data_IF_879948569857
#
_entry.id   IF_879948569857
#
_cell.length_a   1.000
_cell.length_b   1.000
_cell.length_c   1.000
_cell.angle_alpha   90.00
_cell.angle_beta   90.00
_cell.angle_gamma   90.00
#
_symmetry.space_group_name_H-M   'P 1'
#
loop_
_entity.id
_entity.type
_entity.pdbx_description
1 polymer ?
#
# COMPACT_ATOMS: atom_id res chain seq x y z
N UNK A 1 11.57 25.83 11.85
CA UNK A 1 10.48 25.79 13.25
C UNK A 1 9.81 26.86 13.30
N UNK A 2 8.84 26.26 13.33
CA UNK A 2 7.71 27.15 13.63
C UNK A 2 7.27 27.75 15.73
N UNK A 3 7.52 28.70 15.93
CA UNK A 3 7.58 29.30 17.82
C UNK A 3 6.26 28.89 17.85
N UNK A 4 6.33 28.11 18.51
CA UNK A 4 5.14 27.19 19.16
C UNK A 4 4.54 28.65 20.35
N UNK A 5 5.50 29.53 20.34
CA UNK A 5 4.82 30.57 21.43
C UNK A 5 3.07 31.62 20.74
N UNK A 6 3.87 31.57 19.55
CA UNK A 6 2.56 32.33 18.32
C UNK A 6 1.17 31.61 18.20
N UNK A 7 1.70 30.68 18.31
CA UNK A 7 0.07 29.44 18.34
C UNK A 7 -0.44 29.15 19.54
N UNK A 8 0.55 29.05 20.92
CA UNK A 8 0.02 29.27 22.04
C UNK A 8 -0.86 30.68 22.80
N UNK A 9 0.19 31.96 21.95
CA UNK A 9 -1.05 33.22 22.27
C UNK A 9 -2.07 32.88 21.63
N UNK A 10 -2.34 32.64 20.30
CA UNK A 10 -3.95 32.43 19.49
C UNK A 10 -4.67 31.76 20.41
N UNK A 11 -4.36 30.94 20.68
CA UNK A 11 -4.76 30.03 21.59
C UNK A 11 -5.65 30.15 22.76
N UNK A 12 -4.78 30.89 23.73
CA UNK A 12 -4.85 31.68 24.70
C UNK A 12 -5.82 32.98 24.88
N UNK A 13 -5.58 33.60 23.56
CA UNK A 13 -6.66 35.04 23.27
C UNK A 13 -8.20 34.27 22.94
N UNK A 14 -8.13 33.44 21.99
CA UNK A 14 -9.27 32.19 21.65
C UNK A 14 -10.16 31.92 23.15
N UNK A 15 -9.20 31.33 24.17
CA UNK A 15 -9.90 30.96 25.49
C UNK A 15 -9.39 32.28 26.50
N UNK A 16 -9.89 33.19 25.75
CA UNK A 16 -9.95 34.86 26.70
C UNK A 16 -9.25 35.20 27.93
N UNK A 17 -7.73 34.16 27.55
CA UNK A 17 -6.86 34.50 28.35
C UNK A 17 -6.22 35.53 28.82
N UNK A 18 -6.38 36.34 29.72
CA UNK A 18 -5.55 37.88 29.64
C UNK A 18 -4.38 38.07 30.04
N UNK A 19 -3.41 38.70 29.46
CA UNK A 19 -2.02 38.68 29.09
C UNK A 19 -1.94 40.49 29.62
N UNK A 20 -1.04 40.78 30.58
CA UNK A 20 0.00 42.03 30.29
C UNK A 20 0.00 42.99 29.23
N UNK A 21 0.69 43.60 29.31
CA UNK A 21 1.37 44.91 28.16
C UNK A 21 2.38 44.11 27.68
N UNK A 22 3.48 43.26 28.68
CA UNK A 22 4.57 43.05 28.26
C UNK A 22 4.71 42.06 27.93
N UNK A 23 3.61 40.86 28.16
CA UNK A 23 3.54 39.69 27.41
C UNK A 23 2.86 39.78 26.46
N UNK A 24 1.65 40.63 25.99
CA UNK A 24 1.63 41.12 24.57
C UNK A 24 2.12 41.43 23.54
N UNK A 25 3.35 42.47 23.79
CA UNK A 25 4.49 42.93 23.18
C UNK A 25 5.43 41.82 22.71
N UNK A 26 5.55 41.04 23.43
CA UNK A 26 6.59 40.02 23.22
C UNK A 26 5.87 38.69 22.75
N UNK A 27 4.81 38.44 22.38
CA UNK A 27 3.55 37.47 21.85
C UNK A 27 3.80 38.01 19.98
N UNK A 28 3.72 39.60 19.88
CA UNK A 28 3.24 39.69 18.69
C UNK A 28 4.77 40.48 18.07
N UNK A 29 5.98 40.62 18.91
CA UNK A 29 6.99 40.46 18.32
C UNK A 29 7.52 39.22 17.58
N UNK A 30 7.03 37.72 17.93
CA UNK A 30 7.63 36.61 18.12
C UNK A 30 6.55 36.31 17.00
N UNK A 31 5.16 37.22 17.09
CA UNK A 31 4.31 36.53 15.50
C UNK A 31 4.95 37.14 14.65
N UNK A 32 5.40 38.90 14.59
CA UNK A 32 5.66 39.25 13.32
C UNK A 32 7.32 38.69 12.97
N UNK A 33 8.37 38.00 13.94
CA UNK A 33 9.21 37.26 13.22
C UNK A 33 9.05 35.93 12.79
N UNK A 34 8.01 34.83 13.73
CA UNK A 34 7.29 33.91 12.42
C UNK A 34 6.81 33.88 11.40
N UNK A 35 5.78 34.82 11.13
CA UNK A 35 5.14 35.49 9.99
C UNK A 35 6.61 36.05 9.15
N UNK A 36 7.19 36.69 8.80
CA UNK A 36 8.28 36.81 8.37
C UNK A 36 9.46 36.26 7.76
N UNK A 37 9.84 35.07 8.73
CA UNK A 37 10.49 33.87 8.43
C UNK A 37 9.66 33.10 7.36
N UNK A 38 8.37 32.86 8.07
CA UNK A 38 7.53 32.00 7.02
C UNK A 38 7.48 32.53 5.38
N UNK A 39 7.08 33.81 5.71
CA UNK A 39 7.22 34.47 4.23
C UNK A 39 8.68 34.67 3.69
N UNK A 40 9.15 34.64 4.35
CA UNK A 40 10.81 34.31 3.84
C UNK A 40 10.85 33.08 3.12
N UNK A 41 10.44 31.69 3.56
CA UNK A 41 10.65 30.47 3.61
C UNK A 41 9.79 30.30 2.23
N UNK A 42 8.78 30.70 2.26
CA UNK A 42 7.40 30.42 1.26
C UNK A 42 8.13 31.37 -0.44
N UNK A 43 8.96 32.66 0.00
CA UNK A 43 9.19 32.85 -1.58
C UNK A 43 10.48 32.20 -1.39
N UNK A 44 11.13 31.79 -0.68
CA UNK A 44 12.72 30.78 -0.90
C UNK A 44 11.86 29.38 -2.49
N UNK A 45 11.39 29.11 -1.34
CA UNK A 45 10.49 27.79 -2.03
C UNK A 45 10.11 27.94 -3.56
N UNK A 46 9.60 29.37 -3.78
CA UNK A 46 8.76 29.76 -4.90
C UNK A 46 9.70 30.10 -6.03
N UNK A 47 10.77 30.57 -5.54
CA UNK A 47 12.36 31.82 -6.34
C UNK A 47 13.20 30.68 -6.56
N UNK A 48 13.55 29.83 -5.73
CA UNK A 48 15.06 29.40 -5.23
C UNK A 48 14.66 27.90 -5.14
N UNK A 49 13.95 27.34 -4.71
CA UNK A 49 13.66 25.52 -5.40
C UNK A 49 13.09 25.48 -6.69
N UNK A 50 13.99 25.31 -7.16
CA UNK A 50 13.30 24.25 -8.27
C UNK A 50 13.32 23.25 -8.04
N UNK A 51 11.85 23.46 -8.73
CA UNK A 51 10.82 22.22 -8.14
C UNK A 51 11.00 20.87 -8.62
N UNK A 52 11.53 20.31 -7.01
CA UNK A 52 12.06 18.97 -7.42
C UNK A 52 11.36 17.87 -8.63
N UNK A 53 11.73 18.03 -9.52
CA UNK A 53 11.02 17.67 -10.12
C UNK A 53 11.73 15.62 -9.65
N UNK A 54 10.85 15.24 -9.59
CA UNK A 54 10.92 13.48 -9.34
C UNK A 54 11.11 12.86 -10.86
N UNK A 55 11.75 13.27 -11.47
CA UNK A 55 12.28 12.72 -12.61
C UNK A 55 12.13 11.13 -12.85
N UNK A 56 11.19 10.20 -13.63
CA UNK A 56 10.99 9.17 -13.51
C UNK A 56 12.64 8.15 -13.35
N UNK A 57 13.63 8.64 -13.65
CA UNK A 57 15.04 8.26 -13.37
C UNK A 57 15.29 8.20 -12.14
N UNK A 58 14.31 8.52 -11.15
CA UNK A 58 15.11 9.06 -10.17
C UNK A 58 15.18 7.52 -9.28
N UNK A 59 16.02 6.88 -8.88
CA UNK A 59 16.36 5.60 -8.54
C UNK A 59 17.28 5.59 -7.15
N UNK A 60 16.01 6.22 -6.24
CA UNK A 60 16.40 6.29 -5.23
C UNK A 60 16.23 4.80 -4.25
N UNK A 61 17.21 4.99 -2.79
CA UNK A 61 16.94 3.67 -2.20
C UNK A 61 15.57 3.24 -1.40
N UNK A 62 15.18 5.16 -1.44
CA UNK A 62 13.94 5.27 -0.34
C UNK A 62 12.44 4.77 -1.45
N UNK A 63 13.12 5.32 -2.66
CA UNK A 63 11.68 5.41 -3.83
C UNK A 63 11.56 3.41 -3.92
N UNK A 64 12.95 3.02 -4.16
CA UNK A 64 12.86 1.14 -4.20
C UNK A 64 12.18 0.85 -3.25
N UNK A 65 11.94 1.06 -2.01
CA UNK A 65 11.50 0.56 -1.10
C UNK A 65 9.95 0.30 -0.73
N UNK A 66 9.44 1.62 -0.88
CA UNK A 66 8.23 2.09 -1.07
C UNK A 66 7.26 1.54 -2.41
N UNK A 67 8.02 1.30 -3.50
CA UNK A 67 7.73 0.56 -4.64
C UNK A 67 7.76 -0.74 -4.32
N UNK A 68 8.52 -1.41 -3.79
CA UNK A 68 8.55 -2.85 -3.84
C UNK A 68 7.55 -3.30 -2.23
N UNK A 69 7.35 -2.27 -1.29
CA UNK A 69 6.04 -2.63 -0.65
C UNK A 69 4.93 -2.00 -1.23
N UNK A 70 4.83 -1.49 -2.05
CA UNK A 70 3.35 -1.33 -2.80
C UNK A 70 3.01 -2.34 -3.88
N UNK A 71 4.19 -3.06 -3.85
CA UNK A 71 3.89 -3.99 -5.38
C UNK A 71 3.62 -5.75 -4.23
N UNK A 72 3.63 -5.95 -2.87
CA UNK A 72 3.67 -6.83 -2.13
C UNK A 72 2.33 -7.51 -2.27
N UNK A 73 1.63 -6.87 -1.90
CA UNK A 73 -0.04 -7.08 -2.18
C UNK A 73 -0.28 -7.75 -4.00
N UNK A 74 0.21 -7.23 -4.62
CA UNK A 74 -0.21 -7.23 -6.41
C UNK A 74 0.48 -8.36 -6.67
N UNK A 75 2.10 -8.91 -6.30
CA UNK A 75 2.68 -9.76 -6.33
C UNK A 75 2.08 -11.08 -5.93
N UNK A 76 1.63 -11.19 -4.66
CA UNK A 76 1.21 -12.23 -4.01
C UNK A 76 -0.28 -12.77 -4.34
N UNK A 77 -1.09 -12.07 -5.11
CA UNK A 77 -2.46 -11.89 -5.27
C UNK A 77 -2.14 -12.65 -7.08
N UNK A 78 -0.85 -12.30 -7.31
CA UNK A 78 -1.03 -12.65 -9.42
C UNK A 78 -0.46 -14.00 -8.95
N UNK A 79 0.67 -14.41 -8.15
CA UNK A 79 0.53 -15.69 -7.56
C UNK A 79 -0.63 -16.60 -6.92
N UNK A 80 -1.22 -16.13 -6.07
CA UNK A 80 -2.10 -16.87 -5.74
C UNK A 80 -3.02 -17.36 -6.91
N UNK A 81 -3.87 -15.87 -8.08
CA UNK A 81 -4.21 -16.12 -9.34
C UNK A 81 -3.72 -17.22 -10.72
N UNK A 82 -2.54 -17.41 -10.28
CA UNK A 82 -1.73 -18.10 -11.55
C UNK A 82 -2.20 -19.50 -10.80
N UNK A 83 -1.83 -19.66 -9.54
CA UNK A 83 -2.16 -21.06 -8.99
C UNK A 83 -3.48 -21.48 -9.51
N UNK A 84 -4.23 -20.83 -9.29
CA UNK A 84 -5.76 -21.32 -9.14
C UNK A 84 -6.27 -21.30 -10.83
N UNK A 85 -5.67 -20.85 -11.99
CA UNK A 85 -5.43 -20.71 -13.29
C UNK A 85 -4.84 -22.54 -13.68
N UNK A 86 -3.97 -22.23 -12.97
CA UNK A 86 -2.77 -23.79 -13.23
C UNK A 86 -4.04 -25.13 -12.98
N UNK A 87 -4.44 -24.61 -11.69
CA UNK A 87 -5.63 -25.50 -10.72
C UNK A 87 -6.82 -25.96 -11.70
N UNK A 88 -6.99 -25.03 -12.72
CA UNK A 88 -9.05 -24.93 -13.48
C UNK A 88 -7.89 -26.02 -14.62
N UNK A 89 -6.47 -25.59 -15.55
CA UNK A 89 -6.41 -26.18 -16.26
C UNK A 89 -6.16 -27.76 -15.94
N UNK A 90 -5.77 -28.26 -15.37
CA UNK A 90 -5.73 -29.60 -14.75
C UNK A 90 -6.71 -30.29 -15.19
N UNK A 91 -8.15 -29.73 -14.72
CA UNK A 91 -9.18 -30.86 -15.23
C UNK A 91 -9.84 -31.03 -16.15
N UNK A 92 -9.18 -29.95 -17.25
CA UNK A 92 -9.51 -30.72 -18.88
C UNK A 92 -11.07 -30.10 -19.28
N UNK A 93 -11.69 -29.85 -18.57
CA UNK A 93 -13.07 -29.62 -18.66
C UNK A 93 -14.01 -28.66 -18.83
N UNK A 94 -12.73 -27.14 -18.34
CA UNK A 94 -13.58 -25.93 -18.47
C UNK A 94 -12.42 -24.96 -19.27
N UNK A 95 -12.82 -24.88 -20.46
CA UNK A 95 -11.74 -23.28 -20.76
C UNK A 95 -12.08 -22.26 -20.05
N UNK A 96 -12.00 -22.25 -18.85
CA UNK A 96 -12.28 -21.21 -17.80
C UNK A 96 -11.11 -20.74 -17.15
N UNK A 97 -10.94 -19.30 -16.95
CA UNK A 97 -9.99 -18.57 -16.56
C UNK A 97 -10.64 -18.02 -15.75
N UNK A 98 -9.97 -17.48 -14.16
CA UNK A 98 -9.64 -16.72 -13.71
C UNK A 98 -9.17 -15.41 -13.72
N UNK A 99 -9.99 -13.89 -13.91
CA UNK A 99 -8.84 -12.91 -14.21
C UNK A 99 -9.27 -11.97 -13.02
N UNK A 100 -8.14 -11.82 -12.26
CA UNK A 100 -8.30 -10.09 -11.39
C UNK A 100 -8.52 -9.11 -12.63
N UNK A 101 -9.88 -8.48 -11.32
CA UNK A 101 -10.25 -7.05 -12.03
C UNK A 101 -10.10 -6.07 -10.67
N UNK A 102 -9.39 -5.32 -10.47
CA UNK A 102 -8.91 -4.44 -9.62
C UNK A 102 -9.55 -3.31 -9.47
N UNK A 103 -10.82 -2.95 -8.39
CA UNK A 103 -11.22 -1.39 -8.33
C UNK A 103 -10.89 -0.77 -7.44
N UNK A 104 -10.39 0.46 -7.95
CA UNK A 104 -10.38 1.43 -6.99
C UNK A 104 -11.17 2.04 -6.09
N UNK A 105 -10.50 2.22 -5.20
CA UNK A 105 -11.20 3.04 -4.09
C UNK A 105 -10.79 4.39 -3.94
N UNK A 106 -12.05 5.43 -3.80
CA UNK A 106 -11.56 6.56 -4.06
C UNK A 106 -11.83 7.18 -2.65
N UNK A 107 -11.52 6.56 -1.36
CA UNK A 107 -11.84 6.73 0.39
C UNK A 107 -10.62 6.07 1.04
N UNK A 108 -10.10 6.99 1.83
CA UNK A 108 -9.03 5.63 2.96
C UNK A 108 -9.44 4.93 3.29
N UNK A 109 -8.63 3.71 3.14
CA UNK A 109 -9.40 2.42 2.74
C UNK A 109 -8.24 1.06 3.89
N UNK A 110 -8.18 0.26 4.56
CA UNK A 110 -7.14 -0.27 5.55
C UNK A 110 -8.19 -1.51 4.84
N UNK A 111 -7.76 -2.88 5.12
CA UNK A 111 -7.41 -4.08 4.73
C UNK A 111 -7.00 -4.62 6.45
N UNK A 112 -8.15 -4.95 7.54
CA UNK A 112 -7.62 -5.54 8.93
C UNK A 112 -6.94 -7.44 8.64
N UNK A 113 -5.89 -7.13 8.94
CA UNK A 113 -5.07 -9.23 8.52
C UNK A 113 -6.23 -9.78 9.54
N UNK A 114 -6.63 -9.36 10.37
CA UNK A 114 -7.18 -10.54 11.80
C UNK A 114 -9.12 -10.36 11.12
N UNK A 115 -9.43 -9.62 10.83
CA UNK A 115 -10.65 -9.95 10.20
C UNK A 115 -11.37 -11.28 9.43
N UNK A 116 -11.88 -12.23 9.64
CA UNK A 116 -12.55 -13.01 8.89
C UNK A 116 -13.25 -12.58 7.51
N UNK A 117 -12.67 -12.88 6.17
CA UNK A 117 -13.22 -12.48 4.82
C UNK A 117 -14.25 -12.87 5.02
N UNK A 118 -15.30 -12.24 4.27
CA UNK A 118 -16.07 -12.99 3.63
C UNK A 118 -16.05 -13.85 2.12
N UNK A 119 -16.78 -14.77 2.01
CA UNK A 119 -15.78 -15.65 0.65
C UNK A 119 -17.51 -15.47 -0.32
N UNK A 120 -16.93 -15.52 -1.47
CA UNK A 120 -17.68 -15.76 -2.18
C UNK A 120 -17.65 -16.87 -3.24
N UNK A 121 -18.36 -17.11 -4.15
CA UNK A 121 -18.10 -18.08 -5.18
C UNK A 121 -17.85 -17.76 -6.45
N UNK A 122 -16.10 -17.93 -6.72
CA UNK A 122 -15.65 -17.32 -8.27
C UNK A 122 -15.69 -18.75 -9.40
N UNK A 123 -16.63 -18.94 -10.02
CA UNK A 123 -16.13 -19.88 -11.12
C UNK A 123 -16.34 -21.09 -10.05
N UNK A 124 -15.49 -22.09 -10.01
CA UNK A 124 -15.32 -23.11 -8.67
C UNK A 124 -14.55 -22.80 -7.70
N UNK A 125 -14.11 -21.80 -7.32
CA UNK A 125 -13.75 -21.16 -6.07
C UNK A 125 -13.90 -20.66 -5.32
N UNK A 126 -14.19 -21.05 -3.90
CA UNK A 126 -14.36 -20.08 -2.84
C UNK A 126 -13.39 -18.43 -2.89
N UNK A 127 -13.27 -17.87 -2.96
CA UNK A 127 -12.58 -16.48 -2.81
C UNK A 127 -13.13 -15.39 -1.69
N UNK A 128 -11.53 -15.31 -0.86
CA UNK A 128 -12.07 -14.19 0.34
C UNK A 128 -12.15 -13.11 -0.63
N UNK A 129 -13.10 -11.80 -0.09
CA UNK A 129 -13.24 -10.68 -0.30
C UNK A 129 -12.78 -9.94 0.63
N UNK A 130 -11.75 -8.86 0.55
CA UNK A 130 -11.50 -8.01 1.43
C UNK A 130 -12.73 -6.76 1.57
N UNK A 131 -12.84 -6.82 2.60
CA UNK A 131 -13.85 -5.84 3.50
C UNK A 131 -12.84 -4.56 3.53
N UNK A 132 -12.83 -3.41 3.23
CA UNK A 132 -12.36 -2.58 3.15
C UNK A 132 -12.83 -1.80 4.90
N UNK A 133 -11.78 -1.46 5.45
CA UNK A 133 -12.18 -0.84 7.11
C UNK A 133 -11.71 0.61 6.50
N UNK A 134 -12.46 1.57 7.31
CA UNK A 134 -12.31 3.20 7.20
C UNK A 134 -11.52 3.33 8.56
N UNK A 135 -10.11 3.82 8.98
CA UNK A 135 -9.66 4.35 10.36
C UNK A 135 -10.25 5.86 10.24
N UNK A 136 -11.24 6.07 11.51
CA UNK A 136 -11.61 7.85 11.88
C UNK A 136 -11.10 7.82 13.16
N UNK A 137 -10.61 8.77 13.72
CA UNK A 137 -10.11 9.06 14.68
C UNK A 137 -9.11 8.21 15.63
N UNK A 138 -8.71 7.17 14.85
CA UNK A 138 -8.06 6.06 15.66
C UNK A 138 -9.10 5.21 15.94
N UNK A 139 -10.14 4.86 15.86
CA UNK A 139 -11.46 4.10 16.01
C UNK A 139 -11.67 3.42 14.30
N UNK A 140 -11.29 1.69 14.31
CA UNK A 140 -12.15 1.35 13.11
C UNK A 140 -13.14 0.64 13.11
N UNK A 141 -13.79 0.29 12.03
CA UNK A 141 -15.19 -0.04 12.42
C UNK A 141 -15.51 -1.86 12.74
N UNK A 142 -13.92 -2.27 13.67
CA UNK A 142 -13.59 -3.43 13.49
C UNK A 142 -12.68 -3.42 15.05
N UNK A 143 -13.10 -3.94 15.84
CA UNK A 143 -12.27 -4.18 17.27
C UNK A 143 -10.78 -4.46 17.10
N UNK A 144 -10.11 -4.24 16.29
CA UNK A 144 -9.19 -4.84 15.99
C UNK A 144 -8.09 -3.55 15.78
N UNK A 145 -6.94 -3.80 16.20
CA UNK A 145 -5.96 -2.39 16.79
C UNK A 145 -5.47 -2.00 15.26
N UNK A 146 -5.08 -0.30 14.92
CA UNK A 146 -4.82 -0.09 14.02
C UNK A 146 -3.88 -0.22 13.16
N UNK A 147 -2.24 -0.82 14.04
CA UNK A 147 -1.47 -1.78 13.05
C UNK A 147 -1.66 -3.09 12.90
N UNK A 148 -2.95 -3.79 13.22
CA UNK A 148 -3.34 -4.77 12.51
C UNK A 148 -4.37 -4.87 10.76
N UNK A 149 -3.83 -3.29 10.79
CA UNK A 149 -4.95 -2.99 9.17
C UNK A 149 -3.72 -2.42 8.17
N UNK A 150 -3.54 -2.87 6.88
CA UNK A 150 -2.44 -2.22 5.82
C UNK A 150 -3.47 -1.63 4.96
N UNK A 151 -2.78 -0.35 4.60
CA UNK A 151 -3.61 0.68 3.76
C UNK A 151 -4.09 -0.01 2.46
N UNK A 152 -5.06 -0.07 1.49
CA UNK A 152 -5.34 -0.48 0.22
C UNK A 152 -5.83 0.63 -0.75
N UNK A 153 -5.70 0.44 -1.67
CA UNK A 153 -5.50 1.91 -2.97
C UNK A 153 -6.87 1.09 -3.88
N UNK A 154 -7.12 -0.21 -3.77
CA UNK A 154 -8.33 -1.17 -4.62
C UNK A 154 -8.75 -1.89 -3.92
N UNK A 155 -9.89 -2.51 -4.23
CA UNK A 155 -10.27 -4.20 -4.38
C UNK A 155 -10.51 -4.97 -4.98
N UNK A 156 -10.21 -6.15 -4.87
CA UNK A 156 -9.88 -6.95 -5.84
C UNK A 156 -10.51 -7.76 -5.97
N UNK A 157 -11.19 -7.28 -7.19
CA UNK A 157 -12.52 -8.53 -7.72
C UNK A 157 -11.81 -9.57 -8.55
N UNK A 158 -12.75 -10.74 -9.14
CA UNK A 158 -12.53 -11.94 -9.76
C UNK A 158 -13.33 -11.49 -10.70
N UNK A 159 -12.92 -11.95 -12.02
CA UNK A 159 -13.92 -12.46 -13.34
C UNK A 159 -13.50 -13.91 -13.98
N UNK A 160 -14.44 -14.94 -14.47
CA UNK A 160 -14.49 -15.50 -15.28
C UNK A 160 -14.69 -15.43 -16.38
N UNK A 161 -13.51 -15.44 -17.12
CA UNK A 161 -13.68 -15.53 -18.55
C UNK A 161 -13.64 -17.13 -19.25
N UNK A 162 -14.62 -17.29 -20.47
CA UNK A 162 -15.07 -18.37 -20.84
C UNK A 162 -14.42 -18.29 -21.72
N UNK A 163 -13.92 -19.84 -23.18
CA UNK A 163 -12.97 -19.74 -24.27
C UNK A 163 -11.83 -18.48 -24.19
N UNK A 164 -11.14 -18.81 -22.79
CA UNK A 164 -9.87 -18.50 -23.13
C UNK A 164 -9.00 -19.74 -24.01
N UNK A 165 -7.92 -19.04 -24.58
CA UNK A 165 -6.90 -19.82 -24.88
C UNK A 165 -6.04 -21.06 -24.22
N UNK A 166 -5.96 -22.18 -24.24
CA UNK A 166 -4.75 -23.05 -23.38
C UNK A 166 -4.34 -22.90 -22.68
N UNK A 167 -4.52 -22.13 -21.42
CA UNK A 167 -3.36 -21.64 -20.46
C UNK A 167 -1.76 -22.50 -20.77
N UNK A 168 -0.74 -21.81 -21.20
CA UNK A 168 0.36 -22.64 -21.10
C UNK A 168 0.93 -23.03 -19.68
N UNK A 169 1.25 -24.22 -19.20
CA UNK A 169 1.49 -24.45 -17.37
C UNK A 169 2.75 -24.00 -17.74
N UNK A 170 3.45 -24.01 -19.18
CA UNK A 170 5.17 -24.46 -18.43
C UNK A 170 5.60 -22.53 -18.46
N UNK A 171 4.46 -21.45 -19.16
CA UNK A 171 5.34 -20.48 -19.17
C UNK A 171 4.23 -19.77 -17.39
N UNK A 172 3.18 -20.68 -17.15
CA UNK A 172 2.67 -20.28 -15.54
C UNK A 172 3.30 -20.71 -14.88
N UNK A 173 4.05 -21.79 -14.52
CA UNK A 173 5.36 -22.29 -13.83
C UNK A 173 6.19 -21.37 -13.64
N UNK A 174 6.88 -20.96 -14.82
CA UNK A 174 7.78 -20.27 -14.96
C UNK A 174 7.73 -18.89 -14.42
N UNK A 175 6.37 -18.36 -14.95
CA UNK A 175 6.08 -16.83 -13.94
C UNK A 175 6.30 -17.05 -12.57
N UNK A 176 5.69 -18.07 -11.84
CA UNK A 176 5.90 -18.53 -10.17
C UNK A 176 7.41 -18.66 -10.02
N UNK A 177 7.98 -19.01 -10.44
CA UNK A 177 9.25 -19.25 -10.26
C UNK A 177 10.15 -18.03 -10.00
N UNK A 178 9.88 -16.87 -10.98
CA UNK A 178 10.52 -16.13 -11.59
C UNK A 178 10.04 -14.81 -10.15
N UNK A 179 8.52 -14.93 -9.79
CA UNK A 179 7.43 -14.49 -9.09
C UNK A 179 8.20 -14.71 -7.45
N UNK A 180 8.16 -15.59 -7.37
CA UNK A 180 9.17 -16.09 -5.90
C UNK A 180 10.56 -15.80 -5.92
N UNK A 181 11.19 -15.90 -6.52
CA UNK A 181 12.74 -15.33 -6.68
C UNK A 181 12.37 -13.75 -5.98
N UNK A 182 11.32 -12.89 -7.39
CA UNK A 182 11.64 -11.64 -7.27
C UNK A 182 11.15 -11.37 -5.56
N UNK A 183 10.43 -12.15 -5.04
CA UNK A 183 9.96 -11.89 -3.77
C UNK A 183 11.08 -12.00 -2.54
N UNK A 184 11.72 -12.88 -2.82
CA UNK A 184 12.74 -12.90 -2.22
C UNK A 184 13.80 -12.22 -2.15
N UNK A 185 14.49 -11.74 -3.36
CA UNK A 185 15.49 -10.43 -3.36
C UNK A 185 14.62 -9.15 -3.22
N UNK A 186 13.35 -9.27 -3.28
CA UNK A 186 12.90 -8.06 -2.65
C UNK A 186 13.30 -7.47 -1.35
N UNK A 187 12.71 -8.85 -0.61
CA UNK A 187 12.36 -9.35 1.07
C UNK A 187 14.27 -9.19 1.39
N UNK A 188 15.09 -9.45 1.11
CA UNK A 188 16.57 -9.37 1.33
C UNK A 188 17.34 -7.87 1.17
N UNK A 189 16.41 -7.31 0.04
CA UNK A 189 16.88 -5.80 -0.41
C UNK A 189 15.77 -4.86 0.88
N UNK A 190 14.39 -5.18 1.14
CA UNK A 190 14.56 -4.57 2.37
C UNK A 190 15.28 -4.62 3.65
N UNK A 191 15.43 -5.95 3.83
CA UNK A 191 16.20 -6.26 5.51
C UNK A 191 17.57 -5.59 6.02
N UNK A 192 18.10 -5.38 4.43
CA UNK A 192 19.71 -4.56 4.58
C UNK A 192 19.27 -3.11 4.30
N UNK A 193 18.21 -2.64 3.60
CA UNK A 193 17.67 -1.21 3.70
C UNK A 193 17.41 -0.27 4.69
N UNK A 194 16.97 -1.16 5.45
CA UNK A 194 15.90 -0.11 6.65
C UNK A 194 16.25 -0.74 7.90
N UNK A 195 16.88 0.36 8.86
CA UNK A 195 16.36 -0.17 10.18
C UNK A 195 14.57 -0.52 10.67
N UNK A 196 13.95 -0.20 9.66
CA UNK A 196 12.53 -0.52 9.96
C UNK A 196 12.20 -1.71 9.31
N UNK A 197 12.14 -2.75 10.53
CA UNK A 197 11.10 -3.94 10.48
C UNK A 197 12.23 -5.48 9.91
N UNK A 198 12.52 -5.90 11.48
CA UNK A 198 12.80 -7.41 11.44
C UNK A 198 11.96 -8.59 10.50
N UNK A 199 11.04 -7.80 9.84
CA UNK A 199 9.94 -8.66 8.83
C UNK A 199 9.84 -8.74 7.92
N UNK A 200 9.80 -9.88 7.44
CA UNK A 200 9.78 -10.00 6.07
C UNK A 200 8.59 -9.78 5.44
N UNK A 201 8.28 -9.13 4.40
CA UNK A 201 6.74 -8.48 4.05
C UNK A 201 5.95 -9.73 3.30
N UNK A 202 6.89 -9.87 2.02
CA UNK A 202 6.30 -11.00 1.23
C UNK A 202 6.37 -12.22 1.80
N UNK A 203 6.88 -13.00 2.76
CA UNK A 203 6.68 -13.47 3.84
C UNK A 203 5.33 -14.19 4.36
N UNK A 204 5.63 -12.58 5.33
CA UNK A 204 4.25 -12.58 6.09
C UNK A 204 2.95 -12.88 4.92
N UNK A 205 2.84 -11.82 4.12
CA UNK A 205 2.08 -12.06 2.91
C UNK A 205 1.48 -13.28 2.33
N UNK A 206 2.44 -14.07 2.35
CA UNK A 206 2.37 -15.53 1.73
C UNK A 206 1.39 -16.30 2.65
N UNK A 207 1.75 -16.41 4.14
CA UNK A 207 1.08 -16.99 5.42
C UNK A 207 -0.29 -16.23 5.40
N UNK A 208 -0.32 -15.15 5.29
CA UNK A 208 -1.62 -14.67 5.33
C UNK A 208 -2.22 -15.29 4.29
N UNK A 209 -2.33 -15.36 2.68
CA UNK A 209 -2.73 -16.39 1.95
C UNK A 209 -3.05 -17.81 2.53
N UNK A 210 -2.44 -18.09 2.66
CA UNK A 210 -2.42 -19.43 3.41
C UNK A 210 -3.62 -19.93 4.30
N UNK A 211 -3.14 -18.75 5.14
CA UNK A 211 -4.44 -18.64 6.38
C UNK A 211 -6.01 -18.41 5.96
N UNK A 212 -6.08 -17.39 4.85
CA UNK A 212 -7.14 -17.42 4.27
C UNK A 212 -7.58 -18.66 3.61
N UNK A 213 -6.91 -19.17 2.43
CA UNK A 213 -7.22 -20.10 1.98
C UNK A 213 -7.94 -21.75 2.85
N UNK A 214 -7.04 -21.71 3.79
CA UNK A 214 -7.49 -22.50 4.42
C UNK A 214 -8.72 -21.87 5.97
N UNK A 215 -8.90 -20.75 5.70
CA UNK A 215 -9.81 -20.16 6.78
C UNK A 215 -11.42 -20.61 5.36
N UNK A 216 -11.40 -20.70 4.23
CA UNK A 216 -12.06 -21.17 3.51
C UNK A 216 -12.37 -22.32 3.18
N UNK A 217 -11.38 -23.27 2.88
CA UNK A 217 -11.14 -25.05 2.98
C UNK A 217 -12.08 -25.43 4.41
N UNK A 218 -12.51 -24.58 5.73
CA UNK A 218 -12.92 -25.16 6.50
C UNK A 218 -14.32 -24.56 6.75
N UNK A 219 -14.26 -23.64 6.21
CA UNK A 219 -16.16 -22.71 6.40
C UNK A 219 -17.19 -23.38 5.30
N UNK A 220 -16.20 -23.26 4.01
CA UNK A 220 -17.22 -23.38 2.98
C UNK A 220 -17.15 -24.77 2.09
N UNK A 221 -18.24 -25.45 1.59
CA UNK A 221 -18.33 -26.76 0.91
C UNK A 221 -19.36 -26.49 -0.41
N UNK A 222 -19.04 -27.07 -1.30
CA UNK A 222 -17.00 -27.75 -2.26
C UNK A 222 -15.87 -26.99 -2.29
N UNK A 223 -14.89 -27.65 -1.74
CA UNK A 223 -13.52 -26.68 -1.67
C UNK A 223 -12.61 -27.80 -2.15
N UNK A 224 -12.86 -28.40 -2.97
CA UNK A 224 -11.81 -29.45 -3.35
C UNK A 224 -10.87 -28.86 -4.27
N UNK A 225 -10.86 -28.03 -5.08
CA UNK A 225 -10.02 -26.90 -5.60
C UNK A 225 -9.15 -25.98 -4.58
N UNK A 226 -10.09 -25.08 -3.46
CA UNK A 226 -9.39 -24.65 -2.33
C UNK A 226 -8.28 -25.68 -1.93
N UNK A 227 -8.69 -26.54 -1.87
CA UNK A 227 -8.04 -27.38 -0.72
C UNK A 227 -6.84 -27.81 -1.65
N UNK A 228 -6.55 -28.06 -3.28
CA UNK A 228 -5.64 -28.25 -3.93
C UNK A 228 -4.97 -26.53 -3.84
N UNK A 229 -5.30 -25.84 -3.63
CA UNK A 229 -4.63 -24.44 -4.01
C UNK A 229 -4.25 -24.36 -2.53
N UNK A 230 -4.52 -24.89 -1.15
CA UNK A 230 -3.71 -24.42 -0.12
C UNK A 230 -2.39 -25.36 0.11
N UNK A 231 -2.45 -26.43 -0.59
CA UNK A 231 -1.06 -27.41 -0.78
C UNK A 231 -0.81 -26.63 -2.05
N UNK A 232 -0.39 -26.00 -3.23
CA UNK A 232 0.14 -25.80 -3.98
C UNK A 232 0.81 -24.14 -3.28
N UNK A 233 0.27 -23.09 -2.16
CA UNK A 233 0.70 -21.98 -1.91
C UNK A 233 1.79 -22.13 -1.20
N UNK A 234 1.57 -24.11 0.30
CA UNK A 234 2.15 -24.50 0.84
C UNK A 234 3.84 -24.68 0.02
N UNK A 235 3.48 -25.27 -0.89
CA UNK A 235 4.98 -25.71 -2.16
C UNK A 235 5.62 -24.04 -2.28
N UNK A 236 4.71 -23.20 -2.86
CA UNK A 236 5.27 -21.67 -3.18
C UNK A 236 6.07 -21.19 -1.57
N UNK A 237 5.65 -21.61 -0.37
CA UNK A 237 6.44 -21.71 0.66
C UNK A 237 7.80 -22.04 1.10
N UNK A 238 7.48 -23.17 0.77
CA UNK A 238 8.59 -23.76 0.98
C UNK A 238 9.93 -23.26 0.12
N UNK A 239 9.62 -23.38 -1.71
CA UNK A 239 10.23 -22.57 -2.42
C UNK A 239 11.00 -21.46 -1.93
N UNK A 240 9.92 -20.47 -1.60
CA UNK A 240 10.04 -19.23 -0.64
C UNK A 240 11.57 -19.80 0.42
N UNK A 241 11.44 -19.88 0.88
CA UNK A 241 12.09 -20.00 2.27
C UNK A 241 13.19 -20.65 1.81
N UNK A 242 13.55 -22.16 0.81
CA UNK A 242 14.57 -22.70 0.10
C UNK A 242 15.54 -21.01 -0.19
N UNK A 243 14.84 -20.61 -1.38
CA UNK A 243 15.58 -19.50 -1.96
C UNK A 243 16.12 -18.40 -1.25
N UNK A 244 15.46 -18.07 0.12
CA UNK A 244 15.90 -17.08 1.02
C UNK A 244 16.99 -17.66 1.18
N UNK A 245 17.28 -19.22 2.04
CA UNK A 245 18.35 -19.76 2.30
C UNK A 245 19.52 -19.66 1.53
N UNK A 246 19.02 -20.61 0.41
CA UNK A 246 19.92 -19.78 -0.49
C UNK A 246 20.89 -19.03 -0.87
N UNK A 247 20.13 -17.32 -0.54
CA UNK A 247 20.54 -16.32 -0.72
C UNK A 247 21.49 -15.65 0.82
N UNK A 248 21.11 -16.11 1.46
CA UNK A 248 21.70 -15.31 2.98
C UNK A 248 23.10 -16.65 2.81
N UNK A 249 22.97 -17.95 2.29
CA UNK A 249 24.57 -18.37 1.81
C UNK A 249 25.08 -17.81 1.09
N UNK A 250 24.70 -17.55 -0.18
CA UNK A 250 25.20 -16.60 -1.02
C UNK A 250 25.85 -15.38 -0.91
N UNK A 251 25.68 -15.00 0.56
CA UNK A 251 25.86 -13.03 1.00
C UNK A 251 25.58 -12.21 -0.36
N UNK A 252 25.52 -12.30 -1.30
CA UNK A 252 24.89 -11.64 -2.64
C UNK A 252 24.10 -10.61 -2.48
N UNK A 253 24.29 -9.57 -2.28
CA UNK A 253 23.71 -8.00 -2.48
C UNK A 253 23.57 -7.84 -3.66
N UNK A 254 22.52 -7.68 -4.18
CA UNK A 254 21.98 -6.64 -5.69
C UNK A 254 22.30 -5.39 -5.48
N UNK A 255 23.13 -4.91 -6.24
CA UNK A 255 22.77 -3.29 -6.39
C UNK A 255 21.43 -2.60 -6.66
N UNK A 256 21.45 -1.32 -6.20
CA UNK A 256 20.60 -0.48 -6.64
C UNK A 256 19.73 -0.47 -8.02
N UNK A 257 20.67 -0.83 -9.00
CA UNK A 257 19.91 -0.59 -10.27
C UNK A 257 19.73 -2.48 -10.60
N UNK A 258 20.56 -3.24 -9.94
CA UNK A 258 19.89 -4.58 -10.24
C UNK A 258 17.83 -4.95 -9.62
N UNK A 259 17.97 -4.39 -8.54
CA UNK A 259 16.85 -3.88 -8.07
C UNK A 259 15.67 -3.62 -8.64
N UNK A 260 16.08 -2.04 -9.38
CA UNK A 260 15.17 -1.44 -10.65
C UNK A 260 14.53 -2.10 -11.67
N UNK A 261 16.08 -2.85 -12.15
CA UNK A 261 15.72 -3.70 -13.05
C UNK A 261 14.38 -4.99 -13.13
N UNK A 262 14.54 -5.41 -11.74
CA UNK A 262 13.74 -6.30 -11.20
C UNK A 262 12.61 -5.97 -11.09
N UNK A 263 12.27 -4.86 -10.62
CA UNK A 263 10.80 -3.63 -10.16
C UNK A 263 10.54 -3.79 -11.57
N UNK A 264 10.82 -3.27 -12.43
CA UNK A 264 10.44 -3.29 -14.10
C UNK A 264 10.13 -4.34 -14.56
N UNK A 265 10.89 -5.25 -14.16
CA UNK A 265 10.71 -6.92 -14.48
C UNK A 265 9.32 -7.49 -14.31
N UNK A 266 8.99 -7.19 -12.98
CA UNK A 266 8.24 -7.71 -12.47
C UNK A 266 6.54 -6.86 -12.82
N UNK A 267 6.47 -5.52 -12.97
CA UNK A 267 5.50 -4.46 -13.59
C UNK A 267 4.95 -5.09 -14.83
N UNK A 268 5.96 -5.54 -15.70
CA UNK A 268 5.14 -5.94 -16.84
C UNK A 268 4.31 -6.90 -17.02
N UNK A 269 5.05 -7.80 -15.96
CA UNK A 269 3.47 -8.97 -15.61
C UNK A 269 1.80 -8.52 -16.07
N UNK A 270 1.24 -9.15 -17.02
CA UNK A 270 -0.24 -8.31 -17.55
C UNK A 270 -0.99 -8.14 -15.94
N UNK A 271 -1.06 -9.45 -15.38
CA UNK A 271 -2.34 -9.28 -14.05
C UNK A 271 -1.44 -8.32 -12.92
N UNK A 272 -0.08 -7.75 -12.77
CA UNK A 272 0.42 -7.04 -12.03
C UNK A 272 -0.11 -5.39 -12.30
N UNK A 273 0.55 -5.46 -13.87
CA UNK A 273 0.12 -4.50 -14.35
C UNK A 273 -1.40 -3.34 -14.16
N UNK A 274 -2.31 -4.24 -14.25
CA UNK A 274 -3.76 -3.95 -14.10
C UNK A 274 -3.91 -3.77 -12.65
N UNK A 275 -3.04 -4.35 -11.72
CA UNK A 275 -3.43 -3.71 -10.10
C UNK A 275 -2.53 -2.63 -9.56
N UNK A 276 -1.17 -2.78 -10.74
CA UNK A 276 -0.37 -1.19 -10.03
C UNK A 276 -1.27 -0.01 -10.23
N UNK A 277 -2.35 -0.09 -11.96
CA UNK A 277 -2.86 0.99 -12.56
C UNK A 277 -4.13 1.43 -11.19
N UNK A 278 -4.69 0.56 -10.83
CA UNK A 278 -5.89 0.40 -10.39
C UNK A 278 -4.98 1.46 -8.96
N UNK A 279 -4.09 0.97 -8.35
CA UNK A 279 -2.89 1.61 -6.89
C UNK A 279 -2.83 2.83 -7.23
N UNK A 280 -1.91 3.24 -8.61
CA UNK A 280 -1.83 4.56 -8.78
C UNK A 280 -3.21 5.16 -9.49
N UNK A 281 -4.25 4.89 -9.96
CA UNK A 281 -5.52 6.14 -9.95
C UNK A 281 -6.11 6.69 -8.34
N UNK A 282 -6.40 4.79 -7.58
CA UNK A 282 -6.32 5.31 -6.27
C UNK A 282 -5.91 6.47 -5.54
N UNK A 283 -4.47 6.24 -5.36
CA UNK A 283 -3.57 6.99 -4.58
C UNK A 283 -3.42 8.60 -5.47
N UNK A 284 -3.30 8.91 -6.93
CA UNK A 284 -3.87 10.12 -7.39
C UNK A 284 -5.70 10.28 -7.01
N UNK A 285 -6.73 9.71 -6.68
CA UNK A 285 -7.68 9.97 -6.01
C UNK A 285 -7.81 10.98 -4.83
N UNK A 286 -7.09 10.26 -3.74
CA UNK A 286 -6.69 10.29 -2.63
C UNK A 286 -6.17 11.70 -2.70
N UNK A 287 -4.87 11.80 -3.25
CA UNK A 287 -4.20 13.21 -3.25
C UNK A 287 -5.02 14.33 -3.25
N UNK A 288 -5.96 14.36 -4.57
CA UNK A 288 -6.53 15.13 -5.06
C UNK A 288 -7.36 15.71 -3.93
N UNK A 289 -7.97 14.61 -2.92
CA UNK A 289 -9.00 14.69 -1.90
C UNK A 289 -8.50 15.73 -0.99
N UNK A 290 -7.33 15.47 -0.49
CA UNK A 290 -6.70 15.97 0.41
C UNK A 290 -6.04 17.18 0.59
N UNK A 291 -5.75 17.53 -0.85
CA UNK A 291 -5.80 18.83 -1.46
C UNK A 291 -7.07 19.71 -1.82
N UNK A 292 -8.13 19.20 -1.80
CA UNK A 292 -9.25 19.35 -1.19
C UNK A 292 -9.79 19.98 0.02
N UNK A 293 -9.46 19.56 0.66
CA UNK A 293 -10.05 19.54 1.96
C UNK A 293 -9.11 20.39 2.58
N UNK A 294 -7.58 20.48 2.37
CA UNK A 294 -7.23 21.85 2.72
C UNK A 294 -7.47 23.31 2.04
N UNK A 295 -8.64 23.30 0.92
CA UNK A 295 -8.94 24.83 0.01
C UNK A 295 -10.21 24.47 0.25
N UNK A 296 -11.00 23.94 0.86
CA UNK A 296 -12.29 23.88 2.08
C UNK A 296 -12.79 24.01 2.82
N UNK A 297 -11.27 24.31 4.17
CA UNK A 297 -11.34 25.00 5.11
C UNK A 297 -11.41 26.48 5.33
N UNK A 298 -12.87 26.93 5.79
CA UNK A 298 -12.70 28.33 5.70
C UNK A 298 -12.04 28.89 6.14
N UNK A 299 -10.96 29.92 5.49
CA UNK A 299 -10.45 30.56 6.14
C UNK A 299 -11.22 32.20 6.96
N UNK A 300 -11.60 31.60 8.24
CA UNK A 300 -11.98 32.71 9.23
C UNK A 300 -11.05 33.52 9.68
N UNK A 301 -10.47 34.05 8.44
CA UNK A 301 -9.83 35.74 8.18
C UNK A 301 -10.94 36.56 9.04
N UNK A 302 -10.52 35.99 11.01
CA UNK A 302 -11.05 37.25 11.50
C UNK A 302 -10.23 38.77 10.95
N UNK A 303 -10.77 39.53 10.30
CA UNK A 303 -10.66 40.67 10.03
C UNK A 303 -10.52 41.65 11.10
N UNK A 304 -8.96 41.96 11.76
CA UNK A 304 -8.81 42.71 12.56
C UNK A 304 -8.34 44.21 12.17
N UNK A 305 -9.56 44.74 11.38
CA UNK A 305 -9.35 45.90 11.06
C UNK A 305 -10.68 46.63 11.97
N UNK A 306 -10.20 47.83 13.02
CA UNK A 306 -11.72 48.65 13.18
C UNK A 306 -12.44 48.17 14.77
N UNK A 307 -12.36 48.83 15.60
CA UNK A 307 -12.50 49.57 15.78
C UNK A 307 -12.45 50.15 17.11
N UNK A 308 -11.65 51.53 17.16
CA UNK A 308 -11.41 52.61 18.17
C UNK A 308 -12.50 53.70 17.49
N UNK A 309 -13.05 53.76 18.45
CA UNK A 309 -14.32 54.83 19.02
C UNK A 309 -14.97 54.65 20.49
#
# INVERSE_FOLDING_TARGET
CFDSESFRYLVARQNKIRFDNNEKEEYEMSWKTSASESKRLIEYIRKDITVYRIDNNLQSLKHAQFTILGMVRPILETIRNSLRNLILCSKDSVNARLELDPKVISHPSTNCMLCVPYACLVGQFWVAKTIPHEIQNNHCICECSPDQHTPIHYMLNHKVVKNSSKTDRDSVNHLLVRLCRACVQFSHFLRHSTDLSSHDPFFVGLIQLITEETHLCNNYKPNDLNTKLVADLRMQQKEYDKHSDEMERKGTQKSLADIYDLINTVREYPMMREQLVAINEGQRKLMKLYECEVSRTPRKYVDISGDSS
#
